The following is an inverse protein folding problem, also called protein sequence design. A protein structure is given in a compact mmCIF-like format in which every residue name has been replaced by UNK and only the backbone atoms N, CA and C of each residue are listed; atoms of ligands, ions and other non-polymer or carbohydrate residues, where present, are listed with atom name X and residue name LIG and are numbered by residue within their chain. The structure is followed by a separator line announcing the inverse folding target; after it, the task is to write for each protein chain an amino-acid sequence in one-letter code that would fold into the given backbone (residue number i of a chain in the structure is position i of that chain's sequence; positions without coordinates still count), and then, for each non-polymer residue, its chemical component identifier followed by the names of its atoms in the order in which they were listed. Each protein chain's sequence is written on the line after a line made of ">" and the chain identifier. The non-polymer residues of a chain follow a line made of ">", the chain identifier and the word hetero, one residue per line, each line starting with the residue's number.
data_IF_231430003208
#
_entry.id   IF_231430003208
#
_cell.length_a   1.000
_cell.length_b   1.000
_cell.length_c   1.000
_cell.angle_alpha   90.00
_cell.angle_beta   90.00
_cell.angle_gamma   90.00
#
_symmetry.space_group_name_H-M   'P 1'
#
loop_
_entity.id
_entity.type
_entity.pdbx_description
1 polymer ?
#
# COMPACT_ATOMS: atom_id res chain seq x y z
N UNK A 1 3.06 12.55 -1.19
CA UNK A 1 3.65 13.23 -1.55
C UNK A 1 4.74 13.71 -0.78
N UNK A 2 5.64 13.57 -1.26
CA UNK A 2 6.98 13.57 -0.65
C UNK A 2 7.79 14.75 -0.40
N UNK A 3 7.24 15.79 0.13
CA UNK A 3 7.77 17.32 0.45
C UNK A 3 8.07 17.18 1.64
N UNK A 4 7.96 16.12 2.78
CA UNK A 4 8.04 16.35 4.01
C UNK A 4 7.09 16.63 4.88
N UNK A 5 6.05 16.89 4.08
CA UNK A 5 4.49 17.18 5.18
C UNK A 5 3.81 15.98 5.56
N UNK A 6 4.38 14.73 5.22
CA UNK A 6 3.96 13.65 5.95
C UNK A 6 2.59 13.18 4.41
N UNK A 7 3.16 11.47 4.66
CA UNK A 7 2.47 10.81 3.27
C UNK A 7 0.39 10.64 3.90
N UNK A 8 -0.20 10.51 2.88
CA UNK A 8 -1.68 10.25 3.26
C UNK A 8 -1.54 8.96 2.05
N UNK A 9 -2.20 8.04 3.05
CA UNK A 9 -2.39 6.54 2.32
C UNK A 9 -3.71 6.63 2.20
N UNK A 10 -4.58 6.81 0.44
CA UNK A 10 -5.85 7.04 0.03
C UNK A 10 -6.22 5.46 -0.23
N UNK A 11 -5.30 4.33 0.09
CA UNK A 11 -5.59 2.79 0.30
C UNK A 11 -6.41 2.56 1.62
N UNK A 12 -5.98 2.96 2.64
CA UNK A 12 -6.67 2.54 3.71
C UNK A 12 -8.01 3.73 4.06
N UNK A 13 -8.49 4.57 2.99
CA UNK A 13 -9.57 5.08 2.73
C UNK A 13 -11.19 4.71 2.28
N UNK A 14 -10.36 3.38 1.35
CA UNK A 14 -11.54 2.72 0.81
C UNK A 14 -12.06 1.59 1.84
N UNK A 15 -12.88 0.80 1.92
CA UNK A 15 -13.37 -0.34 2.60
C UNK A 15 -12.23 -1.32 1.71
N UNK A 16 -12.93 -2.77 2.47
CA UNK A 16 -11.83 -4.01 2.10
C UNK A 16 -11.62 -4.48 0.88
N UNK A 17 -12.86 -4.50 -0.34
CA UNK A 17 -13.15 -4.39 -1.48
C UNK A 17 -12.26 -2.87 -2.15
N UNK A 18 -11.62 -2.18 -1.44
CA UNK A 18 -11.40 -0.70 -2.00
C UNK A 18 -12.25 0.41 -2.57
N UNK A 19 -13.57 0.31 -1.93
CA UNK A 19 -14.85 1.42 -2.56
C UNK A 19 -14.89 2.44 -1.43
N UNK A 20 -15.21 3.40 -1.83
CA UNK A 20 -15.75 4.48 -0.77
C UNK A 20 -17.37 4.81 -0.84
N UNK A 21 -17.48 4.10 -1.60
CA UNK A 21 -19.31 4.22 -1.66
C UNK A 21 -19.25 3.41 -3.10
N UNK A 22 -20.36 2.14 -2.99
CA UNK A 22 -20.80 1.53 -4.06
C UNK A 22 -22.00 1.12 -4.01
N UNK A 23 -22.79 1.24 -5.14
CA UNK A 23 -24.00 1.47 -5.59
C UNK A 23 -24.76 2.42 -4.77
N UNK A 24 -24.36 4.19 -4.46
CA UNK A 24 -24.73 4.94 -3.44
C UNK A 24 -26.23 5.62 -4.40
N UNK A 25 -26.97 5.80 -3.63
CA UNK A 25 -28.36 6.53 -4.27
C UNK A 25 -28.07 8.34 -4.67
N UNK A 26 -27.91 8.76 -6.03
CA UNK A 26 -27.85 10.05 -6.21
C UNK A 26 -28.90 10.60 -6.53
N UNK A 27 -29.03 11.85 -5.69
CA UNK A 27 -30.21 12.64 -5.99
C UNK A 27 -30.20 13.59 -6.99
N UNK A 28 -30.35 13.24 -8.19
CA UNK A 28 -30.20 13.68 -9.46
C UNK A 28 -32.13 15.07 -9.58
N UNK A 29 -31.58 16.45 -9.95
CA UNK A 29 -32.73 16.82 -10.36
C UNK A 29 -33.91 16.46 -11.62
N UNK A 30 -33.42 15.91 -12.31
CA UNK A 30 -34.09 15.35 -13.23
C UNK A 30 -34.23 13.35 -13.80
N UNK A 31 -34.48 12.90 -12.79
CA UNK A 31 -34.28 11.50 -13.10
C UNK A 31 -36.30 11.56 -12.88
N UNK A 32 -36.24 11.48 -14.78
CA UNK A 32 -37.61 10.31 -15.00
C UNK A 32 -38.25 9.55 -14.03
N UNK A 33 -39.66 9.81 -14.01
CA UNK A 33 -40.20 8.52 -12.65
C UNK A 33 -39.98 6.94 -12.70
N UNK A 34 -39.11 6.47 -12.46
CA UNK A 34 -38.98 5.26 -11.94
C UNK A 34 -37.43 4.68 -12.24
N UNK A 35 -36.67 5.50 -12.80
CA UNK A 35 -35.15 5.43 -12.88
C UNK A 35 -34.15 5.86 -11.41
N UNK A 36 -33.50 4.67 -10.82
CA UNK A 36 -32.56 4.70 -9.75
C UNK A 36 -31.31 4.98 -10.63
N UNK A 37 -30.86 6.30 -10.22
CA UNK A 37 -28.98 6.46 -10.43
C UNK A 37 -28.28 6.26 -8.85
N UNK A 38 -27.35 5.16 -9.56
CA UNK A 38 -26.35 4.28 -8.45
C UNK A 38 -24.94 5.14 -8.83
N UNK A 39 -24.47 5.53 -8.13
CA UNK A 39 -23.05 5.89 -8.05
C UNK A 39 -22.08 5.32 -7.40
N UNK A 40 -21.09 4.70 -7.82
CA UNK A 40 -19.94 3.65 -7.37
C UNK A 40 -18.70 4.45 -7.41
N UNK A 41 -17.34 4.39 -6.57
CA UNK A 41 -16.53 4.83 -6.37
C UNK A 41 -15.35 4.22 -5.96
N UNK A 42 -13.85 3.92 -6.15
CA UNK A 42 -13.24 3.48 -5.86
C UNK A 42 -12.05 4.52 -5.50
N UNK A 43 -10.75 5.00 -4.52
CA UNK A 43 -10.35 6.12 -4.38
C UNK A 43 -8.43 5.47 -5.21
N UNK A 44 -8.48 3.94 -4.55
CA UNK A 44 -7.09 3.61 -5.50
C UNK A 44 -7.17 2.30 -6.44
N UNK A 45 -8.02 1.29 -6.28
CA UNK A 45 -8.66 0.68 -6.93
C UNK A 45 -9.35 0.47 -8.28
N UNK A 46 -8.67 0.50 -9.15
CA UNK A 46 -9.67 0.26 -10.51
C UNK A 46 -10.87 -0.94 -10.71
N UNK A 47 -12.12 -0.80 -10.75
CA UNK A 47 -12.58 -1.82 -11.00
C UNK A 47 -13.86 -1.67 -12.26
N UNK A 48 -14.64 -2.78 -12.23
CA UNK A 48 -14.96 -3.12 -14.04
C UNK A 48 -16.95 -3.30 -13.03
N UNK A 49 -17.35 -2.51 -14.30
CA UNK A 49 -19.16 -3.78 -14.21
C UNK A 49 -18.87 -4.36 -15.11
N UNK A 50 -19.63 -6.03 -14.84
CA UNK A 50 -19.64 -7.15 -15.23
C UNK A 50 -21.12 -7.47 -16.16
N UNK A 51 -22.36 -6.35 -15.73
CA UNK A 51 -23.15 -6.88 -16.54
C UNK A 51 -23.53 -6.35 -17.76
N UNK A 52 -23.68 -7.47 -18.92
CA UNK A 52 -24.97 -7.18 -19.95
C UNK A 52 -24.25 -5.82 -20.81
N UNK A 53 -23.54 -4.74 -20.25
CA UNK A 53 -23.53 -3.92 -21.29
C UNK A 53 -22.61 -3.55 -22.48
N UNK A 54 -23.40 -3.75 -23.87
CA UNK A 54 -22.60 -4.00 -25.11
C UNK A 54 -21.48 -2.72 -25.12
N UNK A 55 -21.10 -2.34 -24.55
CA UNK A 55 -19.76 -1.08 -24.39
C UNK A 55 -19.02 -1.01 -23.07
N UNK A 56 -17.73 -0.77 -23.92
CA UNK A 56 -16.64 -0.67 -23.17
C UNK A 56 -16.08 0.40 -22.08
N UNK A 57 -17.55 1.40 -21.92
CA UNK A 57 -16.92 2.38 -21.22
C UNK A 57 -16.96 2.31 -19.66
N UNK A 58 -17.39 0.89 -19.19
CA UNK A 58 -17.30 0.29 -17.68
C UNK A 58 -16.20 -0.08 -17.20
N UNK A 59 -15.25 0.19 -17.70
CA UNK A 59 -13.97 -0.77 -17.91
C UNK A 59 -12.89 -0.19 -17.15
N UNK A 60 -12.26 -0.59 -15.97
CA UNK A 60 -10.51 0.54 -15.26
C UNK A 60 -11.30 1.54 -15.05
N UNK A 61 -12.29 1.59 -14.21
CA UNK A 61 -12.37 3.01 -14.23
C UNK A 61 -12.68 3.38 -12.56
N UNK A 62 -12.53 4.67 -12.16
CA UNK A 62 -12.44 4.77 -10.53
C UNK A 62 -13.90 5.50 -9.90
N UNK A 63 -14.66 5.86 -11.11
CA UNK A 63 -16.00 6.26 -10.88
C UNK A 63 -16.84 6.12 -11.46
N UNK A 64 -18.16 5.49 -11.53
CA UNK A 64 -19.25 5.30 -12.29
C UNK A 64 -20.79 6.01 -12.02
N UNK A 65 -21.30 6.46 -12.78
CA UNK A 65 -22.99 5.98 -12.58
C UNK A 65 -23.75 5.26 -13.32
N UNK A 66 -24.51 4.79 -12.83
CA UNK A 66 -25.14 3.48 -12.94
C UNK A 66 -26.82 4.02 -12.93
N UNK A 67 -27.56 4.00 -14.31
CA UNK A 67 -28.75 3.83 -14.67
C UNK A 67 -29.12 2.23 -14.79
N UNK A 68 -30.36 2.45 -13.46
CA UNK A 68 -31.45 1.04 -13.29
C UNK A 68 -32.71 1.72 -13.58
N UNK A 69 -32.89 0.70 -14.15
CA UNK A 69 -34.70 0.60 -14.70
C UNK A 69 -35.09 -1.01 -13.97
N UNK A 70 -35.97 -1.03 -13.54
CA UNK A 70 -36.74 -2.52 -13.06
C UNK A 70 -35.90 -3.36 -12.76
N UNK A 71 -35.43 -2.58 -11.56
CA UNK A 71 -33.50 -3.80 -11.20
C UNK A 71 -32.57 -3.85 -11.88
N UNK A 72 -32.48 -3.80 -13.12
CA UNK A 72 -31.45 -4.18 -14.26
C UNK A 72 -30.71 -2.98 -14.56
N UNK A 73 -29.40 -2.69 -14.78
CA UNK A 73 -28.67 -2.37 -14.98
C UNK A 73 -28.88 -1.70 -16.58
N UNK A 74 -29.30 -0.51 -16.73
CA UNK A 74 -29.88 -0.71 -18.13
C UNK A 74 -28.89 0.62 -19.17
N UNK A 75 -27.76 1.27 -18.39
CA UNK A 75 -27.10 2.20 -18.58
C UNK A 75 -25.67 2.29 -17.60
N UNK A 76 -24.45 2.33 -17.83
CA UNK A 76 -23.23 2.68 -16.76
C UNK A 76 -22.71 4.05 -17.69
N UNK A 77 -22.13 4.86 -17.22
CA UNK A 77 -21.48 6.25 -17.35
C UNK A 77 -20.16 5.83 -16.92
N UNK A 78 -19.01 5.86 -17.34
CA UNK A 78 -17.38 6.62 -16.72
C UNK A 78 -17.62 7.52 -16.35
N UNK A 79 -17.17 8.14 -15.18
CA UNK A 79 -16.85 9.20 -14.76
C UNK A 79 -15.33 9.66 -14.16
N UNK A 80 -14.70 8.86 -15.16
CA UNK A 80 -13.35 8.77 -15.15
C UNK A 80 -12.57 7.76 -14.75
N UNK A 81 -11.30 8.00 -14.71
CA UNK A 81 -10.18 6.45 -14.58
C UNK A 81 -9.23 7.06 -13.37
N UNK A 82 -8.38 5.96 -13.18
CA UNK A 82 -7.12 5.81 -12.16
C UNK A 82 -5.88 6.77 -12.73
N UNK A 83 -6.08 6.84 -14.13
CA UNK A 83 -4.72 7.12 -15.68
C UNK A 83 -5.21 8.61 -15.23
N UNK A 84 -4.28 9.57 -15.07
CA UNK A 84 -4.15 10.92 -15.45
C UNK A 84 -4.32 11.81 -14.79
N UNK A 85 -4.84 10.95 -12.87
CA UNK A 85 -5.37 11.62 -11.87
C UNK A 85 -4.58 12.50 -11.43
N UNK A 86 -4.69 13.85 -10.96
CA UNK A 86 -3.95 14.47 -10.63
C UNK A 86 -4.88 15.46 -9.23
N UNK A 87 -3.68 14.92 -8.73
CA UNK A 87 -3.75 15.45 -6.83
C UNK A 87 -2.77 17.26 -6.50
N UNK A 88 -3.81 17.13 -5.88
CA UNK A 88 -3.88 18.85 -5.49
C UNK A 88 -4.00 19.08 -4.17
N UNK A 89 -3.11 19.38 -3.09
CA UNK A 89 -3.06 19.72 -1.78
C UNK A 89 -3.58 20.79 -0.84
N UNK A 90 -4.40 21.65 -0.12
CA UNK A 90 -4.07 22.36 0.14
C UNK A 90 -3.80 22.03 1.60
N UNK A 91 -2.78 22.83 2.60
CA UNK A 91 -2.47 22.79 3.21
C UNK A 91 -3.21 23.67 4.75
N UNK A 92 -3.82 24.81 4.27
CA UNK A 92 -4.49 26.03 4.98
C UNK A 92 -5.81 25.10 5.45
N UNK A 93 -6.42 24.50 3.94
CA UNK A 93 -7.95 23.79 4.53
C UNK A 93 -7.87 22.17 5.04
N UNK A 94 -6.62 21.69 5.13
CA UNK A 94 -5.72 20.35 5.48
C UNK A 94 -6.97 19.54 4.40
N UNK A 95 -6.92 20.02 3.34
CA UNK A 95 -8.05 18.77 1.92
C UNK A 95 -7.01 18.38 1.18
N UNK A 96 -6.77 17.15 0.65
CA UNK A 96 -6.69 16.80 -0.74
C UNK A 96 -7.49 16.70 -1.64
N UNK A 97 -7.52 17.42 -2.77
CA UNK A 97 -7.76 17.20 -4.00
C UNK A 97 -7.81 16.37 -5.33
N UNK A 98 -8.46 15.24 -5.44
CA UNK A 98 -7.71 14.35 -6.85
C UNK A 98 -9.14 14.62 -8.07
N UNK A 99 -8.57 15.20 -9.02
CA UNK A 99 -9.18 15.03 -9.53
C UNK A 99 -8.84 13.72 -10.55
N UNK A 100 -10.13 13.11 -11.82
CA UNK A 100 -10.02 12.13 -12.48
C UNK A 100 -10.84 12.15 -13.70
N UNK A 101 -10.06 11.79 -14.80
CA UNK A 101 -10.41 12.39 -16.01
C UNK A 101 -10.85 11.06 -16.90
N UNK A 102 -11.52 10.56 -17.80
CA UNK A 102 -11.77 10.22 -18.75
C UNK A 102 -10.46 10.00 -20.24
N UNK A 103 -10.71 10.58 -21.15
CA UNK A 103 -10.20 10.97 -22.41
C UNK A 103 -9.74 12.78 -22.62
N UNK A 104 -10.58 13.67 -21.62
CA UNK A 104 -10.41 15.26 -22.27
C UNK A 104 -9.74 15.75 -21.07
N UNK A 105 -9.48 17.01 -21.34
CA UNK A 105 -8.35 18.11 -20.67
C UNK A 105 -9.24 18.18 -19.08
N UNK A 106 -10.51 18.06 -19.27
CA UNK A 106 -11.67 18.59 -18.17
C UNK A 106 -11.72 17.36 -17.11
N UNK A 107 -11.88 17.65 -15.98
CA UNK A 107 -11.94 16.61 -15.13
C UNK A 107 -13.52 16.04 -14.80
N UNK A 108 -13.67 15.24 -14.84
CA UNK A 108 -15.20 14.59 -14.74
C UNK A 108 -15.62 14.41 -13.31
N UNK A 109 -14.63 13.68 -12.27
CA UNK A 109 -15.07 13.39 -11.29
C UNK A 109 -13.68 14.44 -10.23
N UNK A 110 -14.44 15.02 -9.24
CA UNK A 110 -13.38 16.08 -8.49
C UNK A 110 -13.83 15.50 -6.76
N UNK A 111 -12.74 14.68 -6.10
CA UNK A 111 -12.94 14.52 -4.98
C UNK A 111 -12.40 15.03 -3.65
N UNK A 112 -12.66 15.59 -3.19
CA UNK A 112 -11.90 16.08 -1.52
C UNK A 112 -12.21 15.59 -0.25
N UNK A 113 -10.64 15.11 0.09
CA UNK A 113 -10.65 14.11 1.18
C UNK A 113 -9.95 15.45 2.42
N UNK A 114 -11.04 15.75 3.26
CA UNK A 114 -11.06 16.60 4.42
C UNK A 114 -10.52 15.68 5.36
N UNK A 115 -9.28 16.11 6.11
CA UNK A 115 -8.45 15.72 7.25
C UNK A 115 -9.15 15.64 8.90
N UNK A 116 -9.75 14.80 9.12
CA UNK A 116 -10.56 14.53 10.13
C UNK A 116 -10.40 13.67 11.09
N UNK A 117 -8.92 13.71 11.96
CA UNK A 117 -8.66 12.68 13.11
C UNK A 117 -9.69 12.79 14.27
N UNK A 118 -11.00 13.49 14.63
CA UNK A 118 -11.64 12.91 15.07
C UNK A 118 -13.31 11.71 14.93
N UNK A 119 -12.92 11.53 13.43
CA UNK A 119 -13.38 10.28 12.49
C UNK A 119 -12.52 8.94 12.88
N UNK A 120 -13.65 8.05 13.44
CA UNK A 120 -13.19 6.47 13.10
C UNK A 120 -12.99 6.03 12.22
N UNK A 121 -13.93 6.57 10.59
CA UNK A 121 -13.69 5.81 9.81
C UNK A 121 -14.02 7.16 8.40
N UNK A 122 -13.58 6.73 7.14
CA UNK A 122 -13.91 7.19 5.95
C UNK A 122 -15.36 7.12 5.52
N UNK A 123 -16.08 8.26 5.48
CA UNK A 123 -17.00 8.39 4.38
C UNK A 123 -17.19 9.49 3.40
N UNK A 124 -18.17 9.12 2.67
CA UNK A 124 -18.41 9.99 1.88
C UNK A 124 -19.85 11.33 2.37
N UNK A 125 -19.64 12.33 2.81
CA UNK A 125 -20.24 13.42 3.39
C UNK A 125 -21.43 14.03 2.62
N UNK A 126 -20.70 14.50 1.38
CA UNK A 126 -21.94 15.10 0.60
C UNK A 126 -21.15 14.98 -0.52
N UNK A 127 -22.33 14.68 -1.89
CA UNK A 127 -22.00 14.70 -3.48
C UNK A 127 -23.20 15.69 -4.13
N UNK A 128 -22.43 15.91 -5.22
CA UNK A 128 -22.97 16.97 -6.31
C UNK A 128 -22.69 16.61 -7.79
N UNK A 129 -23.70 16.36 -8.27
CA UNK A 129 -24.04 15.90 -9.82
C UNK A 129 -24.33 17.34 -10.70
N UNK A 130 -23.85 17.80 -11.33
CA UNK A 130 -24.69 18.78 -12.42
C UNK A 130 -24.12 18.40 -14.22
N UNK A 131 -24.91 18.67 -14.47
CA UNK A 131 -24.63 18.20 -16.12
C UNK A 131 -23.64 19.37 -16.21
N UNK A 132 -22.86 20.38 -16.20
CA UNK A 132 -22.32 21.52 -16.48
C UNK A 132 -20.86 21.22 -15.61
N UNK A 133 -20.63 20.77 -14.52
CA UNK A 133 -19.72 20.58 -13.87
C UNK A 133 -19.20 19.03 -13.21
N UNK A 134 -18.17 18.89 -13.00
CA UNK A 134 -17.41 17.70 -12.14
C UNK A 134 -18.42 17.13 -11.41
N UNK A 135 -18.57 15.60 -10.96
CA UNK A 135 -18.98 15.50 -10.12
C UNK A 135 -18.38 15.21 -8.75
N UNK A 136 -18.66 16.46 -7.98
CA UNK A 136 -18.27 16.88 -6.39
C UNK A 136 -18.23 16.09 -5.33
N UNK A 137 -17.59 15.43 -4.90
CA UNK A 137 -17.33 14.33 -3.85
C UNK A 137 -16.65 14.69 -2.00
N UNK A 138 -17.28 15.29 -1.71
CA UNK A 138 -16.43 15.96 0.28
C UNK A 138 -16.26 14.23 1.04
N UNK A 139 -15.27 13.83 1.66
CA UNK A 139 -14.89 12.91 1.98
C UNK A 139 -14.69 13.53 3.14
N UNK A 140 -14.90 12.82 4.27
CA UNK A 140 -14.09 12.93 5.76
C UNK A 140 -13.86 11.89 5.85
N UNK A 141 -11.88 11.83 6.32
CA UNK A 141 -10.94 10.55 6.78
C UNK A 141 -9.89 10.79 7.30
N UNK A 142 -10.13 10.12 8.77
CA UNK A 142 -8.98 9.88 9.32
C UNK A 142 -7.43 9.83 8.78
N UNK A 143 -7.80 8.92 7.90
CA UNK A 143 -6.79 8.57 6.77
C UNK A 143 -6.14 9.84 5.72
N UNK A 144 -7.17 10.42 5.59
CA UNK A 144 -6.96 11.86 5.13
C UNK A 144 -5.51 12.60 5.38
N UNK A 145 -5.22 12.37 6.36
CA UNK A 145 -4.28 12.68 7.56
C UNK A 145 -3.21 12.72 7.18
N UNK A 146 -1.93 13.61 7.26
CA UNK A 146 -0.76 13.16 6.94
C UNK A 146 -0.40 11.99 8.18
N UNK A 147 0.12 11.08 7.93
CA UNK A 147 0.99 9.79 8.54
C UNK A 147 -0.11 8.65 8.99
N UNK A 148 -1.55 9.52 9.32
CA UNK A 148 -2.28 8.60 10.05
C UNK A 148 -2.32 7.17 9.96
N UNK A 149 -2.34 6.71 8.51
CA UNK A 149 -2.83 5.75 7.70
C UNK A 149 -2.12 4.82 7.07
N UNK A 150 -0.52 4.97 7.52
CA UNK A 150 0.80 5.06 6.60
C UNK A 150 0.53 3.64 7.74
N UNK A 151 0.24 2.15 6.94
CA UNK A 151 1.45 0.76 7.11
C UNK A 151 2.28 1.66 7.36
N UNK A 152 2.77 1.46 8.03
CA UNK A 152 4.49 1.79 7.61
C UNK A 152 5.32 0.63 7.04
N UNK A 153 6.04 1.05 6.06
CA UNK A 153 7.40 0.67 4.79
C UNK A 153 7.67 0.21 6.06
N UNK A 154 7.93 -0.37 6.03
CA UNK A 154 9.10 -1.74 6.67
C UNK A 154 10.41 -1.28 5.57
N UNK A 155 11.04 -0.31 6.25
CA UNK A 155 12.16 0.41 5.32
C UNK A 155 12.95 -0.64 5.05
N UNK A 156 14.08 -1.05 4.08
CA UNK A 156 14.75 -1.61 3.54
C UNK A 156 15.82 -2.07 4.58
N UNK A 157 15.99 -1.12 5.58
CA UNK A 157 17.63 -1.50 7.01
C UNK A 157 16.11 -2.13 7.87
N UNK A 158 15.43 -2.00 8.05
CA UNK A 158 14.32 -2.65 9.17
C UNK A 158 14.17 -4.06 8.62
N UNK A 159 13.80 -4.36 7.34
CA UNK A 159 14.20 -5.60 6.66
C UNK A 159 16.01 -6.21 6.52
N UNK A 160 16.44 -5.58 6.63
CA UNK A 160 18.02 -6.36 7.03
C UNK A 160 18.10 -6.52 8.48
N UNK A 161 17.52 -5.60 9.25
CA UNK A 161 18.15 -5.55 10.70
C UNK A 161 17.00 -6.84 11.07
N UNK A 162 16.00 -7.43 10.63
CA UNK A 162 15.14 -8.87 11.12
C UNK A 162 15.83 -9.94 10.52
N UNK A 163 16.40 -9.62 9.47
CA UNK A 163 17.24 -11.35 8.92
C UNK A 163 18.12 -11.34 9.54
N UNK A 164 19.22 -10.13 9.48
CA UNK A 164 20.34 -9.85 10.83
C UNK A 164 20.07 -10.70 12.06
N UNK A 165 19.25 -10.30 12.68
CA UNK A 165 19.01 -10.68 14.06
C UNK A 165 18.29 -12.39 14.08
N UNK A 166 17.50 -12.55 13.10
CA UNK A 166 16.88 -13.81 12.99
C UNK A 166 18.40 -15.08 12.06
N UNK A 167 18.99 -14.52 11.63
CA UNK A 167 20.88 -15.12 11.12
C UNK A 167 21.81 -14.91 12.61
N UNK A 168 21.58 -14.06 13.82
CA UNK A 168 22.59 -14.13 14.57
C UNK A 168 21.89 -15.38 15.30
N UNK A 169 20.79 -15.24 15.26
CA UNK A 169 20.01 -16.28 16.83
C UNK A 169 20.27 -17.44 16.12
N UNK A 170 19.79 -18.10 14.70
CA UNK A 170 19.79 -19.03 14.25
C UNK A 170 21.10 -19.85 14.67
N UNK A 171 22.26 -18.96 14.36
CA UNK A 171 23.87 -19.38 14.26
C UNK A 171 23.88 -19.47 16.26
N UNK A 172 23.54 -19.18 17.00
CA UNK A 172 23.64 -19.06 18.10
C UNK A 172 23.31 -20.63 18.45
N UNK A 173 21.79 -20.53 18.16
CA UNK A 173 20.68 -22.02 18.74
C UNK A 173 21.81 -23.01 18.08
N UNK A 174 22.14 -23.17 16.93
CA UNK A 174 22.56 -24.20 16.31
C UNK A 174 23.91 -24.32 16.79
N UNK A 175 24.51 -23.47 16.87
CA UNK A 175 26.36 -23.31 17.65
C UNK A 175 25.95 -24.24 18.93
N UNK A 176 24.84 -23.38 19.82
CA UNK A 176 24.48 -23.82 20.75
C UNK A 176 24.28 -25.81 21.06
N UNK A 177 23.40 -25.87 20.10
CA UNK A 177 23.02 -27.60 19.59
C UNK A 177 24.25 -28.62 19.11
N UNK A 178 24.97 -27.61 18.73
CA UNK A 178 26.15 -28.85 17.57
C UNK A 178 27.36 -28.95 18.52
N UNK A 179 27.49 -28.04 19.88
CA UNK A 179 28.38 -27.96 21.06
C UNK A 179 28.02 -28.65 21.60
N UNK A 180 28.81 -29.69 22.02
CA UNK A 180 28.55 -30.66 23.05
C UNK A 180 28.86 -30.04 24.33
N UNK A 181 28.04 -29.82 25.42
CA UNK A 181 28.71 -29.20 26.53
C UNK A 181 29.27 -30.32 27.07
N UNK A 182 30.94 -30.27 28.10
CA UNK A 182 31.13 -31.00 28.64
C UNK A 182 31.25 -29.68 30.41
N UNK A 183 31.31 -31.10 31.11
CA UNK A 183 31.45 -30.58 32.39
C UNK A 183 32.85 -30.64 33.30
N UNK A 184 33.39 -29.10 33.67
CA UNK A 184 34.15 -29.22 33.90
C UNK A 184 34.63 -29.14 35.79
N UNK A 185 35.67 -28.88 36.70
CA UNK A 185 35.43 -29.06 37.86
C UNK A 185 35.25 -27.30 38.40
N UNK A 186 35.04 -26.16 37.36
CA UNK A 186 34.65 -25.32 37.54
C UNK A 186 33.76 -24.56 36.56
N UNK A 187 32.88 -25.69 36.41
CA UNK A 187 31.24 -25.39 35.69
C UNK A 187 31.12 -26.11 34.83
N UNK A 188 30.08 -25.45 33.71
CA UNK A 188 29.31 -26.24 32.82
C UNK A 188 30.17 -25.29 31.05
N UNK A 189 31.38 -26.05 30.83
CA UNK A 189 32.18 -24.79 29.31
C UNK A 189 31.74 -25.46 28.32
N UNK A 190 31.47 -24.78 27.58
CA UNK A 190 31.20 -25.03 25.54
C UNK A 190 32.27 -24.90 25.16
N UNK A 191 33.52 -25.42 24.96
CA UNK A 191 34.09 -25.76 23.93
C UNK A 191 33.95 -26.36 22.55
N UNK A 192 34.25 -25.53 21.43
CA UNK A 192 34.39 -25.76 20.01
C UNK A 192 35.59 -27.09 19.92
N UNK A 193 34.68 -27.85 18.99
CA UNK A 193 35.49 -29.28 18.60
C UNK A 193 37.09 -29.26 18.04
N UNK A 194 37.64 -29.57 18.42
CA UNK A 194 39.50 -29.25 18.13
C UNK A 194 39.63 -29.38 16.70
N UNK A 195 38.70 -30.63 16.34
CA UNK A 195 38.94 -30.75 14.47
C UNK A 195 38.42 -29.56 13.84
N UNK A 196 37.78 -28.57 14.46
CA UNK A 196 37.28 -27.57 13.47
C UNK A 196 38.44 -26.36 13.68
N UNK A 197 38.97 -26.20 14.68
CA UNK A 197 39.89 -25.13 14.67
C UNK A 197 41.50 -25.66 13.63
N UNK A 198 41.39 -27.01 13.69
CA UNK A 198 42.93 -27.76 13.32
C UNK A 198 42.66 -27.48 11.84
N UNK A 199 41.91 -27.44 11.19
CA UNK A 199 41.46 -27.76 9.75
C UNK A 199 41.93 -25.99 9.05
N UNK A 200 41.27 -24.98 10.00
CA UNK A 200 41.87 -23.64 9.53
C UNK A 200 43.00 -23.36 9.92
N UNK A 201 43.89 -23.56 11.02
CA UNK A 201 45.03 -23.48 11.21
C UNK A 201 45.49 -24.38 10.24
N UNK A 202 45.79 -25.01 9.66
CA UNK A 202 46.38 -26.14 8.12
C UNK A 202 46.27 -25.36 7.33
N UNK A 203 44.87 -24.79 6.90
CA UNK A 203 45.28 -24.02 5.78
C UNK A 203 45.31 -22.68 5.73
N UNK A 204 45.99 -22.03 6.98
CA UNK A 204 47.05 -20.74 6.85
C UNK A 204 48.10 -21.24 6.88
N UNK A 205 48.69 -22.62 7.47
CA UNK A 205 49.92 -22.98 7.49
C UNK A 205 50.46 -23.67 6.05
N UNK A 206 50.02 -23.60 5.44
CA UNK A 206 50.28 -24.11 3.64
C UNK A 206 50.24 -23.22 2.54
N UNK A 207 49.89 -22.08 3.13
CA UNK A 207 50.03 -20.51 2.49
C UNK A 207 51.68 -20.05 2.69
N UNK A 208 52.13 -20.56 3.57
CA UNK A 208 54.01 -20.09 3.46
C UNK A 208 54.63 -20.73 2.52
N UNK A 209 55.21 -20.10 1.63
CA UNK A 209 56.62 -20.73 0.84
C UNK A 209 57.66 -20.84 1.51
N UNK A 210 58.11 -21.90 1.43
CA UNK A 210 59.50 -22.40 2.28
C UNK A 210 60.55 -22.06 1.63
N UNK A 211 60.69 -20.73 2.40
CA UNK A 211 62.16 -20.58 1.69
C UNK A 211 63.18 -21.05 2.23
N UNK A 212 63.84 -21.75 1.32
CA UNK A 212 65.44 -22.96 1.86
C UNK A 212 66.03 -21.33 2.17
N UNK A 213 67.05 -21.90 3.18
CA UNK A 213 68.28 -21.03 3.08
C UNK A 213 69.45 -22.52 3.60
N UNK A 214 70.30 -22.93 2.38
CA UNK A 214 71.38 -23.65 2.63
C UNK A 214 72.12 -23.61 3.48
N UNK A 215 72.76 -24.06 4.78
CA UNK A 215 74.38 -24.02 4.92
C UNK A 215 75.33 -23.41 5.19
N UNK A 216 75.95 -22.79 6.31
CA UNK A 216 77.30 -22.79 6.80
C UNK A 216 78.53 -22.50 6.30
N UNK A 217 79.63 -21.59 6.50
CA UNK A 217 80.40 -22.54 7.39
C UNK A 217 80.93 -22.19 8.82
#
# INVERSE_FOLDING_TARGET
>A
MKDGSGLINLDAVGDEDGFLGRLRPVTAEDTADGDDMLFSFSPCRPFSHLEDMTGSDCSNIAASLIIRRDKHISRCVSYGRHEGNQFHYNDTLRTLSVSYFAHEERPLTVVHYHCNPNQTASFIRAQSLSAEQPLQIWVESPCACPNACSMGDLGLGTIFLIILSLSAAAYFILGSCALRPFRSSSGVQMAPEHSVWCMMCYHCAERRPVRRLDTEP
#
